data_IF_365092309202
#
_entry.id   IF_365092309202
#
_cell.length_a   1.000
_cell.length_b   1.000
_cell.length_c   1.000
_cell.angle_alpha   90.00
_cell.angle_beta   90.00
_cell.angle_gamma   90.00
#
_symmetry.space_group_name_H-M   'P 1'
#
loop_
_entity.id
_entity.type
_entity.pdbx_description
1 polymer ?
#
# COMPACT_ATOMS: atom_id res chain seq x y z
N UNK A 1 -19.28 -3.51 -4.86
CA UNK A 1 -18.71 -3.92 -6.03
C UNK A 1 -17.18 -2.39 -5.58
N UNK A 2 -16.41 -2.88 -5.18
CA UNK A 2 -15.40 -1.43 -5.02
C UNK A 2 -13.88 -1.79 -5.49
N UNK A 3 -13.46 -0.39 -6.16
CA UNK A 3 -12.21 -0.35 -6.70
C UNK A 3 -11.09 -0.14 -6.06
N UNK A 4 -9.97 -0.84 -5.78
CA UNK A 4 -8.82 -0.79 -4.93
C UNK A 4 -7.47 -0.59 -5.67
N UNK A 5 -6.27 0.02 -5.28
CA UNK A 5 -5.04 0.65 -5.66
C UNK A 5 -4.47 0.30 -4.57
N UNK A 6 -2.94 0.21 -4.66
CA UNK A 6 -2.38 0.22 -3.55
C UNK A 6 -0.91 1.08 -3.97
N UNK A 7 -0.39 1.65 -2.93
CA UNK A 7 0.83 2.48 -3.34
C UNK A 7 1.55 1.58 -2.33
N UNK A 8 2.85 0.96 -3.64
CA UNK A 8 3.67 0.76 -3.09
C UNK A 8 5.28 1.82 -3.11
N UNK A 9 5.79 1.28 -2.18
CA UNK A 9 7.50 1.54 -2.56
C UNK A 9 8.74 0.56 -3.02
N UNK A 10 8.94 0.81 -4.09
CA UNK A 10 9.24 -0.69 -4.74
C UNK A 10 8.39 -1.65 -4.44
N UNK A 11 8.41 -2.88 -3.80
CA UNK A 11 7.89 -3.77 -4.09
C UNK A 11 7.11 -3.66 -2.43
N UNK A 12 7.48 -2.88 -1.65
CA UNK A 12 6.33 -2.84 -0.41
C UNK A 12 5.42 -1.87 -0.11
N UNK A 13 3.78 -2.55 0.24
CA UNK A 13 2.96 -1.40 -0.11
C UNK A 13 3.25 -0.76 1.85
N UNK A 14 2.38 0.67 1.10
CA UNK A 14 1.96 1.14 2.30
C UNK A 14 0.89 1.89 2.65
N UNK A 15 -0.09 2.04 1.81
CA UNK A 15 -0.87 2.30 1.84
C UNK A 15 -2.23 1.74 0.53
N UNK A 16 -3.12 1.93 0.98
CA UNK A 16 -4.11 0.99 0.02
C UNK A 16 -5.45 1.97 -0.22
N UNK A 17 -6.02 2.57 -1.48
CA UNK A 17 -6.87 3.56 -1.60
C UNK A 17 -7.92 2.66 -2.03
N UNK A 18 -9.46 2.96 -1.57
CA UNK A 18 -10.19 2.12 -1.66
C UNK A 18 -11.58 2.79 -2.24
N UNK A 19 -12.32 2.54 -3.36
CA UNK A 19 -13.84 3.79 -4.08
C UNK A 19 -14.98 2.44 -4.22
N UNK A 20 -15.76 2.88 -3.81
CA UNK A 20 -16.87 2.32 -4.45
C UNK A 20 -18.26 3.60 -5.00
N UNK A 21 -19.16 3.26 -4.76
CA UNK A 21 -19.87 4.01 -5.48
C UNK A 21 -20.78 5.27 -4.60
N UNK A 22 -20.09 4.67 -3.35
CA UNK A 22 -20.81 5.68 -2.34
C UNK A 22 -19.35 6.38 -1.15
N UNK A 23 -18.46 5.73 -1.51
CA UNK A 23 -17.33 6.03 0.07
C UNK A 23 -16.25 5.96 -0.85
N UNK A 24 -15.17 6.36 -0.31
CA UNK A 24 -13.66 6.20 -0.96
C UNK A 24 -13.03 6.38 0.42
N UNK A 25 -12.12 5.36 0.92
CA UNK A 25 -11.36 4.86 1.83
C UNK A 25 -9.95 5.27 1.67
N UNK A 26 -9.29 5.64 2.26
CA UNK A 26 -7.75 5.24 2.34
C UNK A 26 -6.94 4.56 3.70
N UNK A 27 -6.54 3.98 3.55
CA UNK A 27 -5.97 3.03 4.67
C UNK A 27 -4.61 2.60 4.64
N UNK A 28 -4.13 3.14 6.01
CA UNK A 28 -2.21 3.26 6.32
C UNK A 28 -1.87 1.65 7.04
N UNK A 29 -1.12 1.36 6.26
CA UNK A 29 -0.43 -0.14 6.96
C UNK A 29 0.01 -0.14 8.11
N UNK A 30 0.36 -1.32 8.99
CA UNK A 30 1.16 -1.17 10.19
C UNK A 30 2.27 -0.08 10.41
N UNK A 31 2.79 0.76 11.12
CA UNK A 31 4.15 1.03 11.30
C UNK A 31 5.48 0.22 10.74
N UNK A 32 5.03 -1.31 10.55
CA UNK A 32 6.18 -1.66 9.98
C UNK A 32 6.78 -1.84 9.12
N UNK A 33 5.87 -1.41 7.89
CA UNK A 33 5.66 -1.75 6.79
C UNK A 33 6.85 -0.28 6.31
N UNK A 34 6.44 0.67 7.21
CA UNK A 34 7.34 2.25 7.23
C UNK A 34 8.98 2.10 7.35
N UNK A 35 8.29 0.99 8.78
CA UNK A 35 9.82 0.75 8.71
C UNK A 35 10.72 0.12 8.05
N UNK A 36 10.07 -0.95 7.29
CA UNK A 36 10.76 -1.78 6.13
C UNK A 36 11.42 -1.20 5.42
N UNK A 37 10.35 -0.02 4.34
CA UNK A 37 10.98 0.52 3.58
C UNK A 37 12.16 1.75 4.09
N UNK A 38 11.93 2.39 5.18
CA UNK A 38 13.19 2.65 5.53
C UNK A 38 14.88 2.53 5.51
N UNK A 39 14.28 0.91 6.44
CA UNK A 39 15.66 -0.04 6.19
C UNK A 39 15.97 -0.53 4.56
N UNK A 40 15.02 -0.45 4.08
CA UNK A 40 15.62 -0.90 2.16
C UNK A 40 16.38 0.23 1.78
N UNK A 41 15.73 1.92 2.43
CA UNK A 41 16.00 2.83 1.42
C UNK A 41 17.54 2.71 2.15
N UNK A 42 17.79 3.05 3.42
CA UNK A 42 18.95 2.71 3.61
C UNK A 42 20.46 1.74 3.02
N UNK A 43 19.65 0.72 2.92
CA UNK A 43 20.59 -0.11 2.73
C UNK A 43 20.74 -0.15 1.04
N UNK A 44 20.41 0.37 0.59
CA UNK A 44 19.88 0.86 -0.79
C UNK A 44 21.34 2.07 -1.42
N UNK A 45 20.96 2.95 -0.35
CA UNK A 45 21.61 3.87 -0.55
C UNK A 45 20.44 5.08 -1.05
N UNK A 46 19.06 4.96 -1.10
CA UNK A 46 18.12 5.55 -1.79
C UNK A 46 17.98 6.75 -0.96
N UNK A 47 18.91 7.42 -0.27
CA UNK A 47 18.19 8.47 0.88
C UNK A 47 18.32 9.82 0.50
N UNK A 48 18.81 9.97 -0.74
CA UNK A 48 18.03 11.13 -1.71
C UNK A 48 17.14 11.61 -1.86
N UNK A 49 16.98 12.70 -1.82
CA UNK A 49 15.09 12.98 -1.86
C UNK A 49 14.33 12.55 -2.67
N UNK A 50 14.94 12.68 -3.80
CA UNK A 50 14.44 12.85 -5.70
C UNK A 50 14.60 10.74 -5.77
N UNK A 51 15.85 10.21 -5.20
CA UNK A 51 15.72 8.58 -5.27
C UNK A 51 14.50 7.98 -4.47
N UNK A 52 14.17 8.30 -3.48
CA UNK A 52 13.72 8.01 -2.86
C UNK A 52 11.96 8.21 -3.21
N UNK A 53 11.81 9.40 -3.60
CA UNK A 53 10.54 10.01 -3.84
C UNK A 53 9.88 9.08 -5.25
N UNK A 54 10.70 8.84 -6.30
CA UNK A 54 11.02 8.39 -7.87
C UNK A 54 10.70 6.50 -7.66
N UNK A 55 10.81 6.25 -6.19
CA UNK A 55 10.33 4.61 -5.92
C UNK A 55 9.07 4.29 -5.75
N UNK A 56 8.04 5.54 -5.31
CA UNK A 56 6.32 5.43 -4.97
C UNK A 56 5.65 5.25 -6.08
N UNK A 57 5.00 4.16 -6.42
CA UNK A 57 4.13 3.90 -7.37
C UNK A 57 2.34 3.45 -7.35
N UNK A 58 1.87 3.73 -7.84
CA UNK A 58 0.32 2.94 -7.25
C UNK A 58 0.12 1.78 -8.59
N UNK A 59 -0.10 0.45 -7.50
CA UNK A 59 -0.54 -0.69 -8.38
C UNK A 59 -1.43 0.25 -9.54
N UNK A 60 -1.95 -1.22 -10.25
CA UNK A 60 -3.03 -0.86 -11.23
C UNK A 60 -4.50 -1.12 -10.62
N UNK A 61 -5.13 -0.70 -10.90
CA UNK A 61 -6.64 -0.53 -10.21
C UNK A 61 -7.28 -1.85 -10.33
N UNK A 62 -7.87 -2.62 -9.21
CA UNK A 62 -8.64 -4.10 -9.41
C UNK A 62 -9.78 -3.82 -8.53
N UNK A 63 -10.64 -4.73 -9.25
CA UNK A 63 -12.53 -4.90 -8.99
C UNK A 63 -12.45 -5.57 -7.94
N UNK A 64 -13.03 -5.38 -6.60
CA UNK A 64 -13.17 -6.52 -5.96
C UNK A 64 -14.98 -6.85 -4.90
N UNK A 65 -15.46 -7.47 -5.25
CA UNK A 65 -16.85 -7.92 -4.12
C UNK A 65 -16.43 -7.21 -2.79
N UNK A 66 -17.47 -6.35 -2.78
CA UNK A 66 -17.64 -5.74 -1.43
C UNK A 66 -17.39 -4.46 -1.04
N UNK A 67 -18.29 -3.53 0.26
CA UNK A 67 -17.99 -2.17 0.26
C UNK A 67 -17.02 -2.21 0.51
N UNK A 68 -16.41 -0.67 -0.10
CA UNK A 68 -14.68 -0.19 0.36
C UNK A 68 -14.68 -0.50 1.56
N UNK A 69 -15.03 -0.64 2.45
CA UNK A 69 -14.31 -1.02 3.91
C UNK A 69 -14.25 -2.21 4.17
N UNK A 70 -15.00 -2.94 3.57
CA UNK A 70 -14.84 -4.66 3.83
C UNK A 70 -14.03 -5.05 2.62
N UNK A 71 -13.27 -4.20 1.52
CA UNK A 71 -12.46 -4.63 0.40
C UNK A 71 -11.47 -4.09 1.10
N UNK A 72 -11.06 -2.78 1.72
CA UNK A 72 -9.94 -1.79 2.47
C UNK A 72 -9.22 -3.23 3.61
N UNK A 73 -10.60 -3.67 4.27
CA UNK A 73 -10.38 -4.79 5.59
C UNK A 73 -9.25 -5.57 5.08
N UNK A 74 -10.05 -6.50 3.89
CA UNK A 74 -9.59 -7.80 3.40
C UNK A 74 -8.30 -7.64 2.58
N UNK A 75 -7.77 -6.87 1.80
CA UNK A 75 -6.71 -6.13 1.47
C UNK A 75 -5.49 -5.97 2.23
N UNK A 76 -5.99 -5.26 3.50
CA UNK A 76 -5.21 -4.56 4.41
C UNK A 76 -4.48 -6.23 5.05
N UNK A 77 -5.23 -6.96 5.28
CA UNK A 77 -5.02 -8.65 5.99
C UNK A 77 -4.59 -9.37 5.27
N UNK A 78 -4.42 -9.09 3.92
CA UNK A 78 -3.89 -9.90 2.65
C UNK A 78 -2.18 -9.46 2.97
N UNK A 79 -2.00 -8.42 2.48
CA UNK A 79 -0.89 -7.93 2.73
C UNK A 79 -0.07 -7.94 4.29
N UNK A 80 -0.66 -7.42 5.41
CA UNK A 80 -0.05 -8.17 6.46
C UNK A 80 0.29 -9.57 6.20
N UNK A 81 -0.58 -10.31 6.06
CA UNK A 81 -0.03 -11.84 6.17
C UNK A 81 1.12 -12.56 4.81
N UNK A 82 1.18 -11.14 3.98
CA UNK A 82 2.27 -11.78 3.19
C UNK A 82 3.54 -11.43 3.30
N UNK A 83 3.51 -10.56 4.83
CA UNK A 83 4.89 -9.31 5.07
C UNK A 83 5.44 -10.80 6.25
N UNK A 84 6.50 -10.92 5.57
CA UNK A 84 7.26 -12.32 6.77
C UNK A 84 8.80 -11.46 7.14
N UNK A 85 8.72 -10.12 7.15
CA UNK A 85 9.71 -9.61 8.16
C UNK A 85 9.27 -9.02 9.36
#
# INVERSE_FOLDING_TARGET
>A
MATYKILYWQDIPSQIKVEDAQDEISVELPPKFMERIDKVAHQKGLQNADDYLAQWQWSEEEDRDGTAQEVAEAVKAELEAKADW
#
